data_IF_926014929847
#
_entry.id   IF_926014929847
#
_cell.length_a   1.000
_cell.length_b   1.000
_cell.length_c   1.000
_cell.angle_alpha   90.00
_cell.angle_beta   90.00
_cell.angle_gamma   90.00
#
_symmetry.space_group_name_H-M   'P 1'
#
loop_
_entity.id
_entity.type
_entity.pdbx_description
1 polymer ?
#
# COMPACT_ATOMS: atom_id res chain seq x y z
N UNK A 1 12.92 -11.99 11.15
CA UNK A 1 11.93 -11.46 10.39
C UNK A 1 10.94 -12.46 9.97
N UNK A 2 10.91 -13.72 10.03
CA UNK A 2 9.54 -14.33 9.89
C UNK A 2 8.39 -14.23 10.87
N UNK A 3 9.02 -14.30 12.57
CA UNK A 3 8.11 -14.48 13.55
C UNK A 3 7.57 -12.52 13.98
N UNK A 4 7.67 -11.67 13.41
CA UNK A 4 6.97 -10.38 13.33
C UNK A 4 5.37 -10.31 13.34
N UNK A 5 4.48 -9.97 14.46
CA UNK A 5 3.12 -9.87 13.47
C UNK A 5 2.77 -8.30 13.46
N UNK A 6 1.60 -8.23 12.75
CA UNK A 6 1.42 -7.38 11.76
C UNK A 6 1.74 -6.04 12.40
N UNK A 7 1.16 -6.20 13.80
CA UNK A 7 1.31 -5.05 15.10
C UNK A 7 2.48 -4.44 14.94
N UNK A 8 3.36 -5.40 15.44
CA UNK A 8 5.11 -5.15 15.86
C UNK A 8 5.56 -4.60 13.87
N UNK A 9 5.51 -4.80 13.26
CA UNK A 9 5.67 -4.27 11.73
C UNK A 9 4.77 -2.62 11.75
N UNK A 10 4.03 -2.53 12.37
CA UNK A 10 3.27 -1.70 11.76
C UNK A 10 3.69 -0.70 12.79
N UNK A 11 3.86 -1.17 14.45
CA UNK A 11 4.92 -0.23 15.36
C UNK A 11 6.27 0.36 14.81
N UNK A 12 6.74 -0.41 14.38
CA UNK A 12 8.22 -0.43 14.02
C UNK A 12 8.18 1.02 12.92
N UNK A 13 7.03 0.39 12.29
CA UNK A 13 6.91 1.65 10.66
C UNK A 13 6.92 3.20 11.13
N UNK A 14 5.60 2.90 12.28
CA UNK A 14 5.41 4.03 13.07
C UNK A 14 6.37 4.41 14.30
N UNK A 15 6.92 4.06 14.35
CA UNK A 15 8.57 4.34 14.77
C UNK A 15 8.98 5.45 14.27
N UNK A 16 9.48 4.26 13.57
CA UNK A 16 10.72 5.14 12.40
C UNK A 16 9.91 6.31 11.60
N UNK A 17 8.95 6.09 10.95
CA UNK A 17 7.99 7.85 10.67
C UNK A 17 8.40 8.60 12.43
N UNK A 18 7.91 8.78 13.49
CA UNK A 18 7.76 9.23 14.35
C UNK A 18 9.70 9.53 15.18
N UNK A 19 10.55 9.04 14.61
CA UNK A 19 11.78 9.70 14.94
C UNK A 19 12.31 10.45 14.01
N UNK A 20 11.50 10.05 12.42
CA UNK A 20 12.09 11.30 11.45
C UNK A 20 11.10 12.28 11.48
N UNK A 21 10.43 12.60 12.37
CA UNK A 21 9.58 13.46 12.81
C UNK A 21 10.36 14.57 13.73
N UNK A 22 10.72 13.90 14.27
CA UNK A 22 11.62 14.47 15.83
C UNK A 22 12.90 15.05 15.47
N UNK A 23 13.44 14.01 14.74
CA UNK A 23 14.96 14.51 14.37
C UNK A 23 14.65 16.05 13.43
N UNK A 24 14.25 15.84 12.49
CA UNK A 24 14.10 16.48 11.48
C UNK A 24 14.32 18.09 12.06
N UNK A 25 14.68 19.23 11.96
CA UNK A 25 14.92 20.67 12.82
C UNK A 25 13.34 21.76 12.41
N UNK A 26 12.89 21.92 13.60
CA UNK A 26 11.46 22.81 13.51
C UNK A 26 12.05 24.14 12.67
N UNK A 27 13.49 24.87 12.84
CA UNK A 27 14.03 26.08 12.36
C UNK A 27 14.31 26.47 10.68
N UNK A 28 14.40 24.91 10.38
CA UNK A 28 14.37 25.00 8.83
C UNK A 28 13.69 24.13 7.77
N UNK A 29 12.85 22.80 8.28
CA UNK A 29 12.38 22.39 7.39
C UNK A 29 10.98 23.34 7.46
N UNK A 30 9.83 23.40 6.75
CA UNK A 30 8.69 23.37 7.04
C UNK A 30 7.49 22.41 7.43
N UNK A 31 6.58 21.78 8.20
CA UNK A 31 6.11 21.09 8.41
C UNK A 31 5.18 20.19 7.82
N UNK A 32 5.04 20.70 6.76
CA UNK A 32 4.44 19.81 5.86
C UNK A 32 5.48 18.63 4.72
N UNK A 33 6.79 19.06 5.08
CA UNK A 33 7.72 18.51 4.02
C UNK A 33 8.40 17.58 5.30
N UNK A 34 8.15 17.71 6.72
CA UNK A 34 8.41 16.87 7.54
C UNK A 34 7.70 16.10 8.04
N UNK A 35 5.88 16.23 8.01
CA UNK A 35 4.89 15.18 7.98
C UNK A 35 5.28 14.64 6.46
N UNK A 36 5.50 14.87 5.25
CA UNK A 36 5.58 13.87 4.31
C UNK A 36 6.74 12.86 3.99
N UNK A 37 7.77 13.39 5.09
CA UNK A 37 9.19 12.56 5.13
C UNK A 37 8.79 11.47 6.19
N UNK A 38 8.21 11.77 6.90
CA UNK A 38 7.88 10.83 8.23
C UNK A 38 6.86 9.81 7.53
N UNK A 39 6.14 9.90 6.69
CA UNK A 39 5.04 9.07 6.03
C UNK A 39 6.32 8.23 5.12
N UNK A 40 6.74 9.01 4.21
CA UNK A 40 8.03 7.85 3.31
C UNK A 40 8.67 7.19 4.20
N UNK A 41 9.33 7.21 4.97
CA UNK A 41 9.96 6.74 5.90
C UNK A 41 9.38 5.64 6.47
N UNK A 42 8.26 5.99 6.90
CA UNK A 42 6.85 4.67 7.80
C UNK A 42 6.73 4.24 6.62
N UNK A 43 6.26 4.59 5.47
CA UNK A 43 5.64 3.53 4.73
C UNK A 43 6.72 2.24 4.23
N UNK A 44 7.97 3.21 3.29
CA UNK A 44 8.96 2.20 2.99
C UNK A 44 9.34 1.35 3.76
N UNK A 45 9.39 1.26 5.22
CA UNK A 45 10.12 0.60 6.36
C UNK A 45 8.60 -0.68 6.08
N UNK A 46 7.92 -0.37 6.05
CA UNK A 46 6.30 -1.11 6.12
C UNK A 46 6.52 -1.89 4.94
N UNK A 47 6.91 -1.36 3.93
CA UNK A 47 7.31 -2.46 2.34
C UNK A 47 7.89 -2.62 2.20
N UNK A 48 9.33 -2.42 2.88
CA UNK A 48 10.57 -3.25 2.78
C UNK A 48 10.00 -4.53 4.13
N UNK A 49 9.53 -4.34 5.03
CA UNK A 49 9.03 -5.77 5.81
C UNK A 49 8.28 -6.90 4.89
N UNK A 50 7.31 -5.93 4.25
CA UNK A 50 6.56 -6.77 3.69
C UNK A 50 6.58 -7.47 2.64
N UNK A 51 7.41 -6.92 1.88
CA UNK A 51 8.33 -7.84 0.35
C UNK A 51 9.41 -8.62 0.87
N UNK A 52 9.85 -8.35 1.90
CA UNK A 52 11.45 -9.64 2.76
C UNK A 52 10.35 -10.51 3.12
N UNK A 53 9.28 -10.43 3.61
CA UNK A 53 7.92 -11.77 4.30
C UNK A 53 7.88 -12.75 3.25
N UNK A 54 7.25 -11.27 2.06
CA UNK A 54 6.57 -12.26 0.47
C UNK A 54 7.91 -13.13 -0.28
N UNK A 55 8.83 -12.46 -0.21
CA UNK A 55 10.50 -13.21 -0.52
C UNK A 55 10.63 -14.35 0.05
N UNK A 56 10.41 -14.84 0.97
CA UNK A 56 11.00 -16.02 2.08
C UNK A 56 10.11 -16.66 2.49
N UNK A 57 8.84 -16.78 1.86
CA UNK A 57 7.66 -17.55 1.94
C UNK A 57 6.98 -18.38 1.33
N UNK A 58 7.19 -19.58 1.17
CA UNK A 58 6.72 -20.32 0.13
C UNK A 58 4.63 -20.64 0.29
N UNK A 59 4.34 -21.54 -0.63
CA UNK A 59 2.75 -21.62 0.01
C UNK A 59 2.75 -22.34 1.15
N UNK A 60 3.12 -22.99 1.19
CA UNK A 60 3.05 -23.79 2.91
C UNK A 60 3.33 -22.73 3.70
N UNK A 61 4.30 -21.56 4.12
CA UNK A 61 4.99 -20.39 4.90
C UNK A 61 3.88 -19.58 4.92
N UNK A 62 2.80 -19.02 3.38
CA UNK A 62 2.06 -18.67 3.07
C UNK A 62 0.40 -18.47 3.70
N UNK A 63 0.41 -20.25 3.79
CA UNK A 63 -1.19 -20.81 4.49
C UNK A 63 -0.65 -20.63 5.96
N UNK A 64 0.26 -21.21 6.49
CA UNK A 64 0.65 -21.19 7.93
C UNK A 64 0.59 -19.67 8.50
N UNK A 65 1.15 -18.89 7.99
CA UNK A 65 1.22 -17.32 8.32
C UNK A 65 -0.24 -16.92 8.13
N UNK A 66 -1.25 -17.51 7.25
CA UNK A 66 -2.34 -16.24 7.48
C UNK A 66 -3.63 -17.17 7.93
N UNK A 67 -2.85 -18.52 8.31
CA UNK A 67 -4.09 -18.92 9.43
C UNK A 67 -4.13 -18.86 11.01
N UNK A 68 -2.43 -18.22 11.15
CA UNK A 68 -2.13 -18.18 12.22
C UNK A 68 -2.49 -16.63 12.59
N UNK A 69 -2.55 -15.61 12.03
CA UNK A 69 -2.37 -14.63 12.18
C UNK A 69 -4.10 -13.65 12.11
N UNK A 70 -4.66 -13.00 13.24
CA UNK A 70 -5.84 -12.59 12.89
C UNK A 70 -5.43 -11.15 11.82
N UNK A 71 -6.43 -10.94 11.06
CA UNK A 71 -5.97 -9.84 10.06
C UNK A 71 -6.93 -8.82 10.38
N UNK A 72 -6.68 -7.78 10.96
CA UNK A 72 -7.88 -6.99 11.21
C UNK A 72 -8.44 -6.02 9.36
N UNK A 73 -9.47 -6.48 8.75
CA UNK A 73 -10.10 -5.63 7.70
C UNK A 73 -9.87 -4.10 8.05
N UNK A 74 -9.99 -3.84 9.37
CA UNK A 74 -10.09 -2.48 9.00
C UNK A 74 -8.55 -1.53 9.15
N UNK A 75 -7.53 -2.30 9.72
CA UNK A 75 -6.41 -1.65 9.63
C UNK A 75 -5.66 -1.72 7.86
N UNK A 76 -6.57 -2.19 7.27
CA UNK A 76 -5.96 -1.77 5.76
C UNK A 76 -6.99 -0.42 5.28
N UNK A 77 -8.24 -0.07 5.48
CA UNK A 77 -8.82 0.94 4.88
C UNK A 77 -8.39 2.17 5.55
N UNK A 78 -8.10 2.00 7.17
CA UNK A 78 -7.41 2.99 7.55
C UNK A 78 -6.12 3.17 6.78
N UNK A 79 -4.61 2.35 6.70
CA UNK A 79 -3.80 2.70 5.95
C UNK A 79 -4.21 3.42 4.14
N UNK A 80 -5.07 2.81 3.64
CA UNK A 80 -5.47 3.42 2.41
C UNK A 80 -5.91 4.92 2.83
N UNK A 81 -6.67 5.21 3.78
CA UNK A 81 -7.13 6.60 3.89
C UNK A 81 -6.21 7.69 4.11
N UNK A 82 -4.91 7.42 4.97
CA UNK A 82 -3.79 7.99 5.75
C UNK A 82 -2.91 8.18 4.00
N UNK A 83 -2.85 7.29 3.43
CA UNK A 83 -2.39 7.27 2.21
C UNK A 83 -2.78 8.01 0.96
N UNK A 84 -4.22 8.27 1.28
CA UNK A 84 -5.06 9.18 0.48
C UNK A 84 -4.68 10.63 1.07
N UNK A 85 -4.90 10.90 2.47
CA UNK A 85 -4.72 12.10 2.83
C UNK A 85 -3.19 12.59 3.00
N UNK A 86 -2.42 11.59 2.83
CA UNK A 86 -0.65 11.81 2.49
C UNK A 86 -0.55 12.72 0.69
N UNK A 87 -1.14 12.01 -0.50
CA UNK A 87 -1.73 12.09 -1.24
C UNK A 87 -2.30 13.54 -1.60
N UNK A 88 -3.22 14.04 -0.45
CA UNK A 88 -3.72 15.04 -0.60
C UNK A 88 -3.18 16.32 0.53
N UNK A 89 -2.29 15.66 1.12
CA UNK A 89 -1.23 16.85 1.70
C UNK A 89 -0.34 17.31 0.49
N UNK A 90 0.40 16.26 -0.24
CA UNK A 90 0.89 16.69 -1.57
C UNK A 90 0.43 17.99 -2.31
N UNK A 91 -0.65 18.39 -2.50
CA UNK A 91 -1.29 19.26 -3.01
C UNK A 91 -1.14 20.75 -2.55
N UNK A 92 -0.94 20.40 -1.13
CA UNK A 92 -1.37 21.70 -0.37
C UNK A 92 0.09 22.87 -0.74
N UNK A 93 1.45 22.36 -0.87
CA UNK A 93 2.22 22.96 -0.76
C UNK A 93 2.05 24.02 -2.45
N UNK A 94 1.46 23.73 -3.28
CA UNK A 94 1.51 24.18 -5.00
C UNK A 94 0.46 25.23 -4.57
N UNK A 95 0.24 25.52 -3.64
CA UNK A 95 -1.11 26.90 -3.08
C UNK A 95 -0.21 27.65 -2.18
N UNK A 96 0.67 27.05 -1.49
CA UNK A 96 1.23 27.74 -0.41
C UNK A 96 3.12 28.34 -0.95
N UNK A 97 3.69 28.57 -2.13
CA UNK A 97 5.02 28.66 -2.26
C UNK A 97 4.77 30.31 -1.77
N UNK A 98 5.25 30.46 -0.80
CA UNK A 98 5.26 31.95 -0.97
C UNK A 98 7.11 31.86 -1.26
N UNK A 99 7.01 33.44 -1.48
CA UNK A 99 8.48 33.95 -2.37
C UNK A 99 9.58 33.69 -1.53
N UNK A 100 9.73 33.40 -0.86
CA UNK A 100 11.20 33.55 0.27
C UNK A 100 11.12 32.21 1.12
N UNK A 101 11.07 30.65 -0.14
CA UNK A 101 11.22 29.40 0.23
C UNK A 101 12.60 29.13 -0.71
N UNK A 102 13.44 28.72 -0.55
CA UNK A 102 14.98 28.08 -1.53
C UNK A 102 14.24 27.31 -2.43
N UNK A 103 14.84 27.51 -3.44
CA UNK A 103 14.59 26.49 -4.77
C UNK A 103 14.95 25.01 -3.93
N UNK A 104 16.02 24.72 -3.57
CA UNK A 104 16.43 23.82 -2.51
C UNK A 104 15.24 22.92 -2.07
N UNK A 105 14.98 23.54 -1.24
CA UNK A 105 13.47 23.01 -0.31
C UNK A 105 12.31 22.92 -1.16
N UNK A 106 12.17 23.33 -1.93
CA UNK A 106 10.75 22.83 -3.15
C UNK A 106 11.15 21.97 -3.72
N UNK A 107 12.10 21.74 -4.33
CA UNK A 107 12.75 20.68 -5.39
C UNK A 107 12.80 19.19 -4.30
N UNK A 108 13.25 19.23 -2.99
CA UNK A 108 13.23 18.67 -2.49
C UNK A 108 11.81 17.96 -1.62
N UNK A 109 10.66 18.94 -1.29
CA UNK A 109 9.83 18.91 -1.10
C UNK A 109 8.59 17.98 -2.02
N UNK A 110 9.12 18.18 -3.05
CA UNK A 110 7.95 17.51 -5.19
C UNK A 110 8.75 16.33 -4.80
N UNK A 111 10.05 16.23 -4.59
CA UNK A 111 10.83 14.89 -4.34
C UNK A 111 9.88 13.83 -3.30
N UNK A 112 9.65 14.31 -2.14
CA UNK A 112 8.94 13.75 -1.14
C UNK A 112 7.86 13.35 -1.46
N UNK A 113 7.19 13.84 -2.07
CA UNK A 113 5.42 14.39 -2.53
C UNK A 113 5.55 13.19 -3.35
N UNK A 114 6.13 12.76 -4.48
CA UNK A 114 6.24 12.13 -5.32
C UNK A 114 6.28 10.48 -4.99
N UNK A 115 7.66 10.29 -3.59
CA UNK A 115 8.02 9.30 -3.59
C UNK A 115 6.57 8.72 -2.58
N UNK A 116 5.85 9.79 -1.89
CA UNK A 116 4.80 9.89 -0.71
C UNK A 116 3.52 9.29 -1.61
N UNK A 117 3.68 9.34 -2.94
CA UNK A 117 2.53 8.41 -3.88
C UNK A 117 2.97 7.44 -4.36
N UNK A 118 4.13 7.23 -4.43
CA UNK A 118 4.73 5.96 -5.61
C UNK A 118 4.87 4.75 -4.01
N UNK A 119 4.95 4.98 -2.69
CA UNK A 119 4.55 4.75 -1.76
C UNK A 119 3.49 4.20 -1.14
N UNK A 120 2.76 5.18 -1.37
CA UNK A 120 1.07 4.91 -1.48
C UNK A 120 1.05 3.61 -2.06
N UNK A 121 0.69 4.12 -3.35
CA UNK A 121 0.65 3.29 -4.12
C UNK A 121 0.73 1.46 -3.81
N UNK A 122 2.15 1.78 -3.90
CA UNK A 122 2.88 0.12 -3.64
C UNK A 122 2.16 -0.43 -2.09
N UNK A 123 2.24 0.60 -1.04
CA UNK A 123 1.47 0.09 0.07
C UNK A 123 -0.17 -0.78 -0.09
N UNK A 124 -0.51 0.39 -0.62
CA UNK A 124 -2.40 -0.41 -1.00
C UNK A 124 -2.36 -1.33 -1.83
N UNK A 125 -1.40 -1.70 -2.96
CA UNK A 125 -1.57 -3.40 -3.75
C UNK A 125 -1.11 -4.41 -2.43
N UNK A 126 0.17 -3.98 -1.68
CA UNK A 126 0.95 -4.86 -0.53
C UNK A 126 0.01 -5.25 0.01
N UNK A 127 -0.79 -4.63 0.78
CA UNK A 127 -1.68 -4.90 1.67
C UNK A 127 -3.17 -5.35 0.89
N UNK A 128 -3.45 -5.01 0.04
CA UNK A 128 -4.47 -6.23 -0.71
C UNK A 128 -4.13 -7.18 -0.77
N UNK A 129 -3.19 -7.40 -1.06
CA UNK A 129 -2.03 -8.99 -1.65
C UNK A 129 -2.39 -9.90 -0.43
N UNK A 130 -1.60 -9.34 1.02
CA UNK A 130 -1.89 -9.98 2.51
C UNK A 130 -3.52 -10.47 2.43
N UNK A 131 -4.44 -9.23 2.14
CA UNK A 131 -6.20 -9.37 2.53
C UNK A 131 -6.42 -10.69 1.68
N UNK A 132 -6.20 -10.55 0.23
CA UNK A 132 -6.54 -12.01 -0.92
C UNK A 132 -5.98 -13.30 -0.60
N UNK A 133 -4.74 -13.55 0.59
CA UNK A 133 -4.23 -14.34 0.95
C UNK A 133 -4.52 -14.80 2.39
N UNK A 134 -5.22 -14.04 2.69
CA UNK A 134 -5.69 -14.36 4.22
C UNK A 134 -6.95 -14.80 3.90
N UNK A 135 -8.12 -14.07 3.49
CA UNK A 135 -9.46 -14.65 2.94
C UNK A 135 -9.27 -16.01 2.17
N UNK A 136 -7.83 -16.06 1.08
CA UNK A 136 -7.99 -17.25 0.17
C UNK A 136 -7.97 -18.34 1.58
N UNK A 137 -7.04 -18.84 2.50
CA UNK A 137 -6.43 -19.73 2.98
C UNK A 137 -7.69 -19.93 4.16
N UNK A 138 -7.88 -18.90 4.84
CA UNK A 138 -9.42 -18.88 5.77
C UNK A 138 -10.54 -19.66 5.64
N UNK A 139 -10.73 -19.22 4.68
CA UNK A 139 -12.16 -19.85 3.70
C UNK A 139 -11.69 -21.33 2.88
N UNK A 140 -10.60 -21.49 3.27
CA UNK A 140 -10.16 -23.06 2.49
C UNK A 140 -10.42 -24.47 3.34
N UNK A 141 -10.01 -23.42 4.71
CA UNK A 141 -10.32 -24.18 5.79
C UNK A 141 -11.31 -25.12 6.60
N UNK A 142 -12.65 -24.44 6.05
CA UNK A 142 -14.16 -25.10 6.30
C UNK A 142 -14.44 -26.13 5.08
N UNK A 143 -13.96 -27.20 5.83
CA UNK A 143 -14.79 -28.59 4.77
C UNK A 143 -15.25 -28.41 3.58
N UNK A 144 -14.96 -29.02 2.68
CA UNK A 144 -15.89 -29.82 1.86
C UNK A 144 -16.47 -29.40 0.41
N UNK A 145 -15.87 -28.61 0.16
CA UNK A 145 -16.30 -27.77 -0.88
C UNK A 145 -14.58 -27.40 -2.20
N UNK A 146 -14.53 -28.36 -3.49
CA UNK A 146 -13.00 -28.16 -4.58
C UNK A 146 -12.66 -26.06 -4.83
N UNK A 147 -13.84 -25.85 -4.51
CA UNK A 147 -13.63 -24.58 -4.92
C UNK A 147 -12.79 -23.48 -3.39
N UNK A 148 -11.52 -23.58 -3.59
CA UNK A 148 -10.66 -23.23 -2.76
C UNK A 148 -10.48 -21.62 -2.80
N UNK A 149 -10.65 -20.66 -1.50
CA UNK A 149 -10.53 -19.57 -1.07
C UNK A 149 -11.42 -18.41 -1.87
N UNK A 150 -11.81 -18.64 -2.94
CA UNK A 150 -12.83 -17.66 -4.19
C UNK A 150 -11.78 -17.29 -5.29
N UNK A 151 -10.62 -17.75 -5.47
CA UNK A 151 -9.83 -17.44 -6.53
C UNK A 151 -8.84 -18.68 -6.91
N UNK A 152 -8.95 -18.76 -8.23
CA UNK A 152 -8.45 -19.62 -9.34
C UNK A 152 -7.23 -19.49 -9.85
N UNK A 153 -6.39 -19.82 -9.11
CA UNK A 153 -4.86 -19.37 -10.09
C UNK A 153 -4.41 -20.35 -11.03
N UNK A 154 -4.19 -20.05 -12.56
CA UNK A 154 -3.48 -21.40 -13.04
C UNK A 154 -2.58 -21.94 -12.64
N UNK A 155 -2.24 -22.93 -13.32
CA UNK A 155 -1.31 -24.15 -13.19
C UNK A 155 -1.18 -25.32 -12.03
N UNK A 156 -2.42 -24.74 -10.62
CA UNK A 156 -2.83 -26.05 -10.07
C UNK A 156 -1.82 -25.67 -8.88
N UNK A 157 -1.05 -25.36 -8.97
CA UNK A 157 -0.05 -25.57 -7.66
C UNK A 157 -0.90 -24.28 -6.25
N UNK A 158 -0.58 -24.56 -5.13
CA UNK A 158 -0.91 -23.89 -4.00
C UNK A 158 -0.35 -22.48 -3.77
N UNK A 159 -0.90 -21.21 -3.82
CA UNK A 159 -0.86 -19.79 -4.49
C UNK A 159 0.11 -19.25 -2.67
N UNK A 160 1.30 -18.63 -3.49
CA UNK A 160 2.29 -17.92 -2.43
C UNK A 160 1.99 -17.03 -2.47
N UNK A 161 2.85 -15.82 -1.94
CA UNK A 161 2.48 -14.34 -1.50
C UNK A 161 2.40 -13.68 -2.83
N UNK A 162 3.85 -14.13 -3.75
CA UNK A 162 3.72 -13.54 -5.06
C UNK A 162 2.59 -13.68 -5.86
N UNK A 163 1.90 -14.94 -6.19
CA UNK A 163 0.69 -14.93 -6.61
C UNK A 163 -0.47 -13.88 -6.44
N UNK A 164 -0.79 -13.83 -5.07
CA UNK A 164 -1.42 -12.57 -4.53
C UNK A 164 -1.34 -11.23 -4.92
N UNK A 165 0.33 -10.99 -4.98
CA UNK A 165 0.98 -9.82 -5.04
C UNK A 165 0.62 -9.50 -6.63
N UNK A 166 0.79 -10.56 -7.56
CA UNK A 166 0.35 -10.64 -8.87
C UNK A 166 -0.74 -10.17 -9.19
N UNK A 167 -2.00 -10.68 -8.20
CA UNK A 167 -3.53 -10.58 -9.03
C UNK A 167 -3.54 -9.20 -8.14
N UNK A 168 -3.06 -8.70 -7.11
CA UNK A 168 -3.42 -7.14 -6.46
C UNK A 168 -2.95 -6.01 -7.27
N UNK A 169 -1.92 -6.42 -7.70
CA UNK A 169 -0.89 -5.44 -8.89
C UNK A 169 -1.59 -5.33 -10.06
N UNK A 170 -2.20 -5.81 -10.26
CA UNK A 170 -2.82 -6.43 -11.97
C UNK A 170 -4.06 -5.33 -11.79
N UNK A 171 -4.72 -5.63 -10.88
CA UNK A 171 -6.08 -4.51 -10.32
C UNK A 171 -5.72 -3.12 -10.45
N UNK A 172 -4.31 -2.71 -9.64
CA UNK A 172 -3.92 -1.62 -9.97
C UNK A 172 -3.02 -1.26 -10.77
N UNK A 173 -2.45 -1.47 -11.59
CA UNK A 173 -1.59 -1.49 -12.77
C UNK A 173 -2.82 -1.34 -13.96
N UNK A 174 -3.58 -2.16 -13.95
CA UNK A 174 -4.02 -2.50 -15.95
C UNK A 174 -5.87 -2.10 -15.92
N UNK A 175 -6.26 -1.91 -13.91
CA UNK A 175 -7.69 -2.03 -14.43
C UNK A 175 -8.71 -3.58 -15.11
N UNK A 176 -7.51 -4.92 -14.73
CA UNK A 176 -7.93 -6.02 -15.13
C UNK A 176 -7.75 -6.34 -16.43
N UNK A 177 -6.49 -7.34 -16.49
CA UNK A 177 -6.24 -8.34 -17.08
C UNK A 177 -5.58 -9.59 -16.43
N UNK A 178 -5.78 -10.17 -15.34
CA UNK A 178 -4.93 -11.11 -14.48
C UNK A 178 -5.81 -12.28 -15.14
N UNK A 179 -4.91 -14.01 -15.38
CA UNK A 179 -5.28 -14.90 -16.12
C UNK A 179 -5.85 -15.26 -14.49
N UNK A 180 -5.98 -15.17 -13.24
CA UNK A 180 -6.17 -15.69 -11.85
C UNK A 180 -7.92 -15.12 -11.84
N UNK A 181 -8.86 -16.53 -11.47
CA UNK A 181 -10.40 -15.78 -12.10
C UNK A 181 -11.25 -15.95 -10.15
N UNK A 182 -11.89 -14.87 -10.29
CA UNK A 182 -12.85 -14.89 -9.08
C UNK A 182 -14.10 -15.68 -9.20
N UNK A 183 -13.73 -16.89 -7.97
CA UNK A 183 -14.78 -18.06 -8.19
C UNK A 183 -15.44 -17.60 -6.82
N UNK A 184 -15.52 -16.47 -5.93
CA UNK A 184 -16.61 -16.30 -4.49
C UNK A 184 -17.09 -15.01 -4.97
N UNK A 185 -17.96 -14.70 -4.09
CA UNK A 185 -19.54 -13.70 -4.33
C UNK A 185 -18.59 -12.36 -3.29
N UNK A 186 -17.63 -13.38 -2.28
CA UNK A 186 -16.84 -12.47 -1.52
C UNK A 186 -15.88 -11.96 -1.88
N UNK A 187 -15.22 -12.50 -3.03
CA UNK A 187 -14.06 -11.92 -3.52
C UNK A 187 -14.39 -11.24 -4.09
N UNK A 188 -15.38 -11.46 -5.07
CA UNK A 188 -15.70 -10.24 -6.07
C UNK A 188 -16.12 -9.10 -5.49
N UNK A 189 -16.73 -8.94 -4.15
CA UNK A 189 -16.90 -7.72 -3.45
C UNK A 189 -15.74 -6.91 -3.34
N UNK A 190 -14.81 -7.46 -2.66
CA UNK A 190 -13.12 -7.16 -2.16
C UNK A 190 -12.67 -7.11 -3.70
N UNK A 191 -12.92 -7.34 -4.52
CA UNK A 191 -12.10 -6.80 -5.62
C UNK A 191 -12.75 -6.08 -6.09
N UNK A 192 -13.81 -5.37 -6.57
CA UNK A 192 -14.79 -4.12 -6.41
C UNK A 192 -14.04 -3.48 -5.61
N UNK A 193 -14.07 -3.39 -4.42
CA UNK A 193 -13.60 -1.88 -3.50
C UNK A 193 -11.96 -1.75 -3.68
N UNK A 194 -11.47 -2.49 -3.76
CA UNK A 194 -10.20 -2.58 -4.63
C UNK A 194 -9.94 -2.31 -6.02
N UNK A 195 -10.22 -2.24 -6.62
CA UNK A 195 -10.62 -1.42 -8.06
C UNK A 195 -11.08 0.10 -8.04
N UNK A 196 -11.98 0.09 -7.18
CA UNK A 196 -12.69 1.45 -6.83
C UNK A 196 -11.68 2.07 -6.56
N UNK A 197 -10.97 1.73 -5.35
CA UNK A 197 -10.00 2.41 -4.75
C UNK A 197 -8.47 3.05 -5.61
N UNK A 198 -8.20 1.79 -6.10
CA UNK A 198 -7.22 2.18 -7.64
C UNK A 198 -7.44 3.05 -8.16
N UNK A 199 -8.71 3.28 -8.91
CA UNK A 199 -8.92 3.77 -9.69
C UNK A 199 -9.24 5.44 -9.30
N UNK A 200 -9.80 5.75 -8.39
CA UNK A 200 -9.94 6.98 -7.59
C UNK A 200 -8.26 7.03 -7.37
N UNK A 201 -7.32 6.44 -7.18
CA UNK A 201 -5.94 7.07 -6.22
C UNK A 201 -5.41 7.27 -7.87
N UNK A 202 -5.41 6.49 -9.11
CA UNK A 202 -4.68 6.54 -10.42
C UNK A 202 -5.44 7.96 -10.41
N UNK A 203 -6.93 8.07 -11.09
CA UNK A 203 -7.76 9.67 -11.22
C UNK A 203 -6.54 10.96 -10.05
N UNK A 204 -6.43 10.85 -9.16
CA UNK A 204 -6.12 11.53 -8.19
C UNK A 204 -5.05 11.88 -8.69
N UNK A 205 -3.64 11.02 -8.99
CA UNK A 205 -2.29 11.64 -9.55
C UNK A 205 -2.48 11.46 -11.38
N UNK A 206 -3.15 11.30 -11.90
CA UNK A 206 -3.40 12.28 -13.14
C UNK A 206 -3.91 13.54 -12.62
N UNK A 207 -4.68 14.06 -12.11
CA UNK A 207 -5.25 15.64 -11.66
C UNK A 207 -4.17 15.89 -11.24
N UNK A 208 -3.16 15.40 -10.14
CA UNK A 208 -1.99 16.23 -9.80
C UNK A 208 -0.86 16.36 -10.41
N UNK A 209 -0.77 15.63 -11.72
CA UNK A 209 0.02 15.66 -12.90
C UNK A 209 -0.04 16.86 -13.64
N UNK A 210 -1.62 16.72 -13.83
CA UNK A 210 -2.48 18.03 -14.73
C UNK A 210 -1.76 19.29 -14.13
N UNK A 211 -2.05 19.39 -12.82
CA UNK A 211 -2.12 20.70 -12.35
C UNK A 211 -0.42 21.04 -11.78
N UNK A 212 0.17 20.08 -11.96
CA UNK A 212 1.88 20.13 -11.60
C UNK A 212 2.19 21.14 -13.27
N UNK A 213 1.59 20.17 -14.30
CA UNK A 213 2.34 21.05 -15.85
C UNK A 213 1.51 22.29 -15.65
N UNK A 214 0.25 22.40 -16.12
CA UNK A 214 0.08 23.41 -16.03
C UNK A 214 0.37 24.86 -15.15
N UNK A 215 0.61 24.56 -13.77
CA UNK A 215 1.79 25.77 -13.00
C UNK A 215 2.95 25.89 -13.81
N UNK A 216 3.64 25.04 -14.61
CA UNK A 216 5.02 25.60 -15.20
C UNK A 216 4.85 26.15 -16.05
N UNK A 217 3.54 26.22 -17.46
CA UNK A 217 3.45 27.09 -18.02
C UNK A 217 2.88 28.30 -17.95
#
# INVERSE_FOLDING_TARGET
>A
MRNLSDFQRLGIAVVAGLLTFFVLPNRIILLDTRIIASWDVAASTSLLLAWVTMAGADATATKTSTLNKRQSSSGILALVILAALASLMALTFLFKANENVSELAKIAHVGLSVIALVTSWLLIHTRYAFHYAHRYYVSSGSTHRKILGGLSFPGGNPPDYFDFAYFSFVIGMTSQVSDVTITSRVMRRITLIHGLLSFAFNMGVLALSINIVASMI
#
